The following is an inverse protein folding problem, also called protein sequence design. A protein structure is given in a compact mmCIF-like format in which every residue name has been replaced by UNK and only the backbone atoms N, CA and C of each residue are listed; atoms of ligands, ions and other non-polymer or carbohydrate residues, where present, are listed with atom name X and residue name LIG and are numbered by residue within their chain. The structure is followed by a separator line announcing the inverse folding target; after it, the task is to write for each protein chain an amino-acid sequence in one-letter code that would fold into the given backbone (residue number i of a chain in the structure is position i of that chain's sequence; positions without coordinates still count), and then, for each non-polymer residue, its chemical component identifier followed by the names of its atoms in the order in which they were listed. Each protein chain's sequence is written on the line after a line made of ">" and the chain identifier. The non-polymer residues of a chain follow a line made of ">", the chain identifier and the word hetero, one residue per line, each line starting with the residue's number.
data_IF_910707565782
#
_entry.id   IF_910707565782
#
_cell.length_a   1.000
_cell.length_b   1.000
_cell.length_c   1.000
_cell.angle_alpha   90.00
_cell.angle_beta   90.00
_cell.angle_gamma   90.00
#
_symmetry.space_group_name_H-M   'P 1'
#
loop_
_entity.id
_entity.type
_entity.pdbx_description
1 polymer ?
#
# COMPACT_ATOMS: atom_id res chain seq x y z
N UNK A 1 16.56 11.81 -16.99
CA UNK A 1 14.93 12.59 -16.97
C UNK A 1 15.48 13.68 -17.98
N UNK A 2 14.62 13.57 -18.93
CA UNK A 2 14.21 15.17 -19.92
C UNK A 2 14.14 16.19 -18.65
N UNK A 3 14.95 17.17 -19.29
CA UNK A 3 14.95 18.33 -18.27
C UNK A 3 14.48 19.29 -18.69
N UNK A 4 13.63 19.18 -19.02
CA UNK A 4 12.63 20.71 -19.72
C UNK A 4 13.00 21.64 -17.91
N UNK A 5 14.23 22.52 -18.47
CA UNK A 5 13.84 23.46 -17.60
C UNK A 5 13.23 25.29 -18.17
N UNK A 6 11.78 25.03 -17.34
CA UNK A 6 11.32 26.57 -17.40
C UNK A 6 11.43 27.57 -16.50
N UNK A 7 12.13 29.03 -16.99
CA UNK A 7 12.38 29.54 -15.44
C UNK A 7 11.13 30.32 -15.42
N UNK A 8 10.82 30.49 -14.66
CA UNK A 8 9.34 31.39 -13.56
C UNK A 8 8.44 30.90 -13.68
N UNK A 9 8.24 29.67 -13.47
CA UNK A 9 7.23 28.85 -12.92
C UNK A 9 6.24 29.15 -11.88
N UNK A 10 5.10 29.66 -11.96
CA UNK A 10 4.29 30.50 -10.66
C UNK A 10 3.01 29.38 -10.48
N UNK A 11 2.77 28.38 -11.40
CA UNK A 11 1.83 27.22 -10.49
C UNK A 11 2.47 25.85 -10.98
N UNK A 12 2.57 24.85 -9.62
CA UNK A 12 2.76 23.56 -10.33
C UNK A 12 1.15 23.02 -9.74
N UNK A 13 0.72 21.93 -10.80
CA UNK A 13 -0.90 21.31 -10.66
C UNK A 13 -0.81 19.70 -10.96
N UNK A 14 -0.53 19.21 -9.57
CA UNK A 14 -0.73 17.48 -9.68
C UNK A 14 -2.25 17.56 -9.74
N UNK A 15 -2.05 16.48 -11.44
CA UNK A 15 -3.70 16.39 -11.96
C UNK A 15 -4.21 15.17 -11.00
N UNK A 16 -3.27 14.18 -10.57
CA UNK A 16 -3.25 13.31 -9.76
C UNK A 16 -2.65 13.27 -8.45
N UNK A 17 -2.81 12.54 -7.30
CA UNK A 17 -2.07 12.76 -6.58
C UNK A 17 -0.87 12.20 -6.07
N UNK A 18 0.32 12.33 -5.98
CA UNK A 18 1.69 11.56 -5.98
C UNK A 18 1.58 10.16 -4.97
N UNK A 19 2.03 8.89 -5.69
CA UNK A 19 1.86 8.12 -5.11
C UNK A 19 2.79 8.40 -3.60
N UNK A 20 3.71 8.38 -3.88
CA UNK A 20 4.97 8.66 -2.34
C UNK A 20 5.41 10.32 -2.63
N UNK A 21 5.72 11.10 -1.62
CA UNK A 21 5.96 11.96 -0.72
C UNK A 21 7.04 12.82 -1.53
N UNK A 22 7.61 12.11 -1.35
CA UNK A 22 9.09 12.68 -2.62
C UNK A 22 8.53 13.09 -3.61
N UNK A 23 7.87 12.42 -4.12
CA UNK A 23 7.69 12.98 -5.64
C UNK A 23 6.83 13.92 -5.72
N UNK A 24 5.62 14.40 -4.65
CA UNK A 24 5.31 15.64 -4.56
C UNK A 24 6.34 16.73 -4.27
N UNK A 25 7.28 16.79 -3.76
CA UNK A 25 8.32 17.72 -3.25
C UNK A 25 9.21 17.78 -4.69
N UNK A 26 9.47 16.59 -5.42
CA UNK A 26 10.28 16.98 -6.39
C UNK A 26 9.66 17.45 -7.69
N UNK A 27 8.09 17.82 -7.57
CA UNK A 27 7.13 18.26 -8.97
C UNK A 27 7.00 19.32 -8.46
N UNK A 28 6.78 20.01 -7.08
CA UNK A 28 6.55 20.76 -6.42
C UNK A 28 7.57 21.96 -6.36
N UNK A 29 9.12 21.69 -6.45
CA UNK A 29 10.04 22.35 -6.44
C UNK A 29 9.89 22.83 -8.28
N UNK A 30 9.87 22.77 -8.70
CA UNK A 30 9.80 23.65 -9.93
C UNK A 30 9.11 25.01 -9.84
N UNK A 31 8.02 25.78 -8.98
CA UNK A 31 8.02 26.39 -8.47
C UNK A 31 8.73 27.15 -6.96
N UNK A 32 8.27 28.59 -6.67
CA UNK A 32 8.96 29.20 -5.47
C UNK A 32 10.45 29.10 -5.50
N UNK A 33 11.03 29.81 -6.61
CA UNK A 33 12.67 29.97 -6.97
C UNK A 33 13.12 31.39 -6.98
N UNK A 34 14.00 31.29 -6.32
CA UNK A 34 14.81 32.78 -6.08
C UNK A 34 13.65 33.63 -5.77
N UNK A 35 13.30 33.10 -4.18
CA UNK A 35 12.33 34.31 -3.50
C UNK A 35 11.09 34.71 -3.90
N UNK A 36 10.61 33.85 -4.81
CA UNK A 36 9.50 34.36 -5.38
C UNK A 36 8.31 33.30 -4.66
N UNK A 37 7.45 33.33 -4.30
CA UNK A 37 5.67 32.94 -4.25
C UNK A 37 5.94 31.80 -5.18
N UNK A 38 4.76 30.79 -4.77
CA UNK A 38 5.40 29.48 -5.47
C UNK A 38 3.74 28.80 -5.23
N UNK A 39 2.60 28.40 -6.23
CA UNK A 39 1.14 27.35 -5.62
C UNK A 39 1.34 26.32 -6.64
N UNK A 40 1.37 25.62 -5.34
CA UNK A 40 1.44 24.29 -5.64
C UNK A 40 -0.46 23.64 -5.47
N UNK A 41 -0.74 23.25 -6.45
CA UNK A 41 -2.34 22.41 -6.28
C UNK A 41 -2.49 20.70 -6.67
N UNK A 42 -3.01 20.38 -5.67
CA UNK A 42 -3.30 18.68 -6.26
C UNK A 42 -4.72 18.53 -6.57
N UNK A 43 -5.25 18.00 -7.53
CA UNK A 43 -6.69 17.22 -7.75
C UNK A 43 -6.42 16.02 -7.21
N UNK A 44 -7.57 15.74 -6.72
CA UNK A 44 -7.67 14.10 -5.85
C UNK A 44 -9.06 13.52 -5.70
N UNK A 45 -9.18 12.30 -6.22
CA UNK A 45 -10.23 11.44 -5.92
C UNK A 45 -10.33 11.19 -4.62
N UNK A 46 -11.55 10.48 -4.35
CA UNK A 46 -11.81 10.25 -2.98
C UNK A 46 -10.94 9.00 -2.15
N UNK A 47 -10.83 8.71 -3.29
CA UNK A 47 -9.28 7.04 -2.69
C UNK A 47 -8.09 7.61 -2.81
N UNK A 48 -7.66 8.91 -2.93
CA UNK A 48 -6.30 9.35 -2.50
C UNK A 48 -6.25 10.17 -1.36
N UNK A 49 -7.15 10.88 -0.97
CA UNK A 49 -7.11 11.08 0.41
C UNK A 49 -6.07 10.53 1.88
N UNK A 50 -5.83 9.59 1.18
CA UNK A 50 -4.89 8.88 2.22
C UNK A 50 -3.15 9.69 2.17
N UNK A 51 -3.21 10.14 0.76
CA UNK A 51 -1.49 10.63 -0.06
C UNK A 51 -1.71 11.98 0.91
N UNK A 52 -2.69 12.76 1.07
CA UNK A 52 -2.38 14.10 1.40
C UNK A 52 -1.84 14.02 2.72
N UNK A 53 -2.52 13.11 3.59
CA UNK A 53 -1.83 12.56 4.94
C UNK A 53 -0.24 12.38 5.11
N UNK A 54 0.10 11.47 4.27
CA UNK A 54 1.27 11.10 3.74
C UNK A 54 2.15 12.05 3.57
N UNK A 55 1.72 12.98 2.41
CA UNK A 55 2.74 14.37 2.34
C UNK A 55 2.31 15.27 2.84
N UNK A 56 1.69 15.50 3.75
CA UNK A 56 1.70 16.70 5.43
C UNK A 56 2.73 15.46 5.92
N UNK A 57 2.92 14.28 6.48
CA UNK A 57 3.34 14.01 7.18
C UNK A 57 5.12 14.38 7.10
N UNK A 58 5.26 13.78 5.76
CA UNK A 58 6.53 14.00 5.37
C UNK A 58 7.36 15.55 5.34
N UNK A 59 6.09 16.35 5.06
CA UNK A 59 6.94 17.27 4.47
C UNK A 59 6.82 18.67 6.16
N UNK A 60 6.05 17.97 7.31
CA UNK A 60 5.66 18.69 8.23
C UNK A 60 4.68 19.78 8.38
N UNK A 61 4.25 20.23 7.16
CA UNK A 61 3.29 21.57 6.54
C UNK A 61 1.94 20.78 6.60
N UNK A 62 0.89 21.37 7.40
CA UNK A 62 -0.83 21.02 6.73
C UNK A 62 -1.08 21.20 5.70
N UNK A 63 -1.60 20.40 4.54
CA UNK A 63 -2.37 20.96 3.53
C UNK A 63 -3.96 21.41 3.39
N UNK A 64 -4.02 22.58 3.44
CA UNK A 64 -5.45 22.69 3.42
C UNK A 64 -6.24 21.63 1.99
N UNK A 65 -7.09 21.46 2.66
CA UNK A 65 -7.83 20.73 1.18
C UNK A 65 -9.83 21.12 1.30
N UNK A 66 -9.32 21.84 0.18
CA UNK A 66 -10.95 22.36 -0.50
C UNK A 66 -11.23 21.77 -1.32
N UNK A 67 -12.74 21.64 -1.43
CA UNK A 67 -13.75 21.17 -2.30
C UNK A 67 -14.78 21.45 -3.36
N UNK A 68 -14.25 21.58 -4.49
CA UNK A 68 -14.86 22.54 -5.31
C UNK A 68 -16.42 21.89 -5.54
N UNK A 69 -17.70 23.11 -5.51
CA UNK A 69 -18.70 22.95 -5.50
C UNK A 69 -19.09 22.22 -6.75
N UNK A 70 -19.52 21.20 -6.94
CA UNK A 70 -19.88 20.30 -8.00
C UNK A 70 -19.32 19.09 -8.19
N UNK A 71 -17.90 19.20 -7.99
CA UNK A 71 -16.43 18.06 -7.95
C UNK A 71 -16.48 17.44 -6.71
N UNK A 72 -17.64 17.37 -5.90
CA UNK A 72 -17.68 16.70 -4.83
C UNK A 72 -16.82 14.60 -5.20
N UNK A 73 -16.56 14.61 -4.68
CA UNK A 73 -15.45 13.54 -4.33
C UNK A 73 -16.17 12.50 -4.05
N UNK A 74 -17.08 11.52 -4.79
CA UNK A 74 -17.88 10.25 -4.55
C UNK A 74 -16.99 9.06 -4.23
N UNK A 75 -17.22 8.39 -3.74
CA UNK A 75 -17.04 6.91 -3.40
C UNK A 75 -17.36 6.29 -4.57
N UNK A 76 -16.29 5.46 -4.98
CA UNK A 76 -16.73 4.75 -6.19
C UNK A 76 -17.46 3.77 -5.74
N UNK A 77 -19.20 3.42 -6.93
CA UNK A 77 -19.55 2.46 -6.05
C UNK A 77 -19.31 1.16 -5.78
N UNK A 78 -19.47 0.72 -4.28
CA UNK A 78 -19.38 -0.51 -4.24
C UNK A 78 -19.64 -1.75 -5.07
N UNK A 79 -18.30 -2.68 -5.35
CA UNK A 79 -19.02 -3.78 -6.04
C UNK A 79 -19.84 -4.29 -5.80
N UNK A 80 -20.91 -4.86 -6.34
CA UNK A 80 -22.12 -5.43 -5.81
C UNK A 80 -21.27 -6.89 -4.55
N UNK A 81 -21.36 -7.11 -3.75
CA UNK A 81 -20.88 -7.98 -2.73
C UNK A 81 -21.63 -9.45 -3.56
N UNK A 82 -20.27 -9.87 -4.22
CA UNK A 82 -20.15 -11.25 -5.25
C UNK A 82 -21.44 -12.28 -3.49
N UNK A 83 -22.08 -13.08 -4.49
CA UNK A 83 -23.08 -14.15 -3.48
C UNK A 83 -21.55 -14.84 -2.70
N UNK A 84 -22.28 -15.06 -1.28
CA UNK A 84 -21.08 -15.65 -0.19
C UNK A 84 -21.18 -17.04 -0.82
N UNK A 85 -19.90 -17.48 -1.35
CA UNK A 85 -19.14 -18.69 -1.86
C UNK A 85 -19.42 -19.57 -0.36
N UNK A 86 -20.69 -20.31 -0.32
CA UNK A 86 -21.19 -20.77 1.12
C UNK A 86 -19.56 -22.23 0.91
N UNK A 87 -18.96 -21.79 1.65
CA UNK A 87 -17.85 -22.98 2.18
C UNK A 87 -18.63 -24.04 3.21
N UNK A 88 -19.44 -25.05 2.92
CA UNK A 88 -19.94 -25.87 2.99
C UNK A 88 -19.70 -27.60 2.25
N UNK A 89 -18.79 -28.07 3.37
CA UNK A 89 -19.07 -29.52 3.54
C UNK A 89 -17.88 -30.08 4.87
N UNK A 90 -18.59 -29.81 5.79
CA UNK A 90 -18.18 -30.65 6.89
C UNK A 90 -17.84 -32.02 7.05
N UNK A 91 -17.34 -33.21 6.21
CA UNK A 91 -17.45 -34.64 6.27
C UNK A 91 -17.50 -35.20 7.83
N UNK A 92 -18.38 -35.37 8.29
CA UNK A 92 -18.81 -36.01 9.42
C UNK A 92 -17.80 -37.30 9.79
N UNK A 93 -17.90 -37.87 11.10
CA UNK A 93 -16.81 -39.04 10.98
C UNK A 93 -17.23 -40.45 11.05
N UNK A 94 -16.73 -41.10 10.30
CA UNK A 94 -17.57 -42.27 10.27
C UNK A 94 -16.80 -43.50 10.57
N UNK A 95 -16.92 -44.36 11.69
CA UNK A 95 -16.79 -45.85 11.98
C UNK A 95 -15.19 -46.52 12.24
N UNK A 96 -15.42 -46.99 13.58
CA UNK A 96 -14.09 -47.75 13.55
C UNK A 96 -14.64 -49.22 13.04
N UNK A 97 -13.24 -49.78 13.28
CA UNK A 97 -13.25 -51.40 12.99
C UNK A 97 -12.22 -51.62 12.38
N UNK A 98 -10.80 -51.86 12.82
CA UNK A 98 -10.50 -53.23 13.70
C UNK A 98 -9.71 -54.14 13.25
N UNK A 99 -8.60 -54.01 13.30
CA UNK A 99 -7.96 -56.06 12.88
C UNK A 99 -6.52 -55.32 13.52
N UNK A 100 -6.01 -56.30 14.61
CA UNK A 100 -4.64 -56.62 15.77
C UNK A 100 -3.60 -57.18 14.26
N UNK A 101 -1.90 -56.79 14.63
CA UNK A 101 -1.03 -58.17 14.38
C UNK A 101 0.10 -57.46 14.53
N UNK A 102 1.24 -58.05 15.49
CA UNK A 102 2.06 -57.28 16.49
C UNK A 102 3.70 -57.37 15.32
N UNK A 103 4.63 -56.58 15.92
CA UNK A 103 6.13 -56.93 16.00
C UNK A 103 7.14 -55.73 15.24
N UNK A 104 8.32 -55.39 16.23
CA UNK A 104 8.95 -54.77 15.77
C UNK A 104 9.63 -53.80 17.44
N UNK A 105 10.59 -53.95 17.93
CA UNK A 105 11.60 -53.70 18.93
C UNK A 105 12.72 -53.00 17.65
N UNK A 106 13.10 -52.14 18.21
CA UNK A 106 14.03 -51.33 17.17
C UNK A 106 14.70 -50.31 16.66
N UNK A 107 14.67 -49.14 17.30
CA UNK A 107 16.29 -48.64 17.93
C UNK A 107 16.93 -47.11 17.62
N UNK A 108 16.36 -46.11 18.21
CA UNK A 108 16.62 -45.03 17.94
C UNK A 108 18.60 -44.71 18.41
N UNK A 109 19.54 -45.10 17.71
CA UNK A 109 20.93 -45.08 18.44
C UNK A 109 21.29 -43.45 17.74
N UNK A 110 21.79 -42.50 19.19
CA UNK A 110 22.26 -41.87 19.16
C UNK A 110 23.50 -41.67 17.88
N UNK A 111 23.88 -40.26 17.31
CA UNK A 111 24.62 -40.00 16.78
C UNK A 111 24.95 -38.84 16.41
N UNK A 112 25.49 -37.99 17.43
CA UNK A 112 26.75 -36.59 16.87
C UNK A 112 26.73 -35.77 16.06
N UNK A 113 26.69 -34.46 15.90
CA UNK A 113 27.53 -33.68 16.07
C UNK A 113 27.99 -33.22 14.69
N UNK A 114 27.76 -32.38 13.49
CA UNK A 114 28.89 -31.29 13.36
C UNK A 114 28.59 -29.88 12.72
N UNK A 115 28.62 -29.08 13.83
CA UNK A 115 28.34 -27.58 13.67
C UNK A 115 30.01 -26.77 12.12
N UNK A 116 29.48 -26.63 10.88
CA UNK A 116 30.74 -26.12 10.58
C UNK A 116 30.23 -24.76 10.11
N UNK A 117 31.01 -23.82 10.74
CA UNK A 117 31.49 -22.56 10.74
C UNK A 117 31.21 -21.48 9.19
N UNK A 118 30.66 -20.26 9.48
CA UNK A 118 31.12 -19.05 8.67
C UNK A 118 31.54 -18.92 7.44
N UNK A 119 31.36 -17.88 6.37
CA UNK A 119 31.42 -16.67 6.11
C UNK A 119 30.34 -15.84 6.04
#
# INVERSE_FOLDING_TARGET
>A
ARGIDVAGISHVINFDAPRQAEDYVHRIGRTGRAGRAGIAVTLMGHHERHRARDIERFTGQPMRIDVIPGLEPTPRAARPAGKPVYRGRPSSPAGARGRSGPGGRGGYGDGAQQRGTRW
#
